data_IF_156548961747
#
_entry.id   IF_156548961747
#
_cell.length_a   1.000
_cell.length_b   1.000
_cell.length_c   1.000
_cell.angle_alpha   90.00
_cell.angle_beta   90.00
_cell.angle_gamma   90.00
#
_symmetry.space_group_name_H-M   'P 1'
#
loop_
_entity.id
_entity.type
_entity.pdbx_description
1 polymer ?
#
# COMPACT_ATOMS: atom_id res chain seq x y z
N UNK A 1 -19.50 -24.76 31.76
CA UNK A 1 -18.00 -24.67 31.20
C UNK A 1 -17.53 -23.94 30.09
N UNK A 2 -16.70 -22.75 30.99
CA UNK A 2 -16.69 -21.37 30.06
C UNK A 2 -15.02 -22.23 29.27
N UNK A 3 -15.45 -22.44 28.38
CA UNK A 3 -14.28 -22.66 27.13
C UNK A 3 -12.99 -21.53 27.14
N UNK A 4 -12.34 -21.01 28.17
CA UNK A 4 -11.45 -20.06 27.86
C UNK A 4 -10.70 -19.97 26.52
N UNK A 5 -11.17 -19.04 25.22
CA UNK A 5 -10.61 -18.91 24.10
C UNK A 5 -9.29 -18.26 24.37
N UNK A 6 -8.12 -18.86 24.60
CA UNK A 6 -7.06 -18.22 25.32
C UNK A 6 -6.49 -17.78 23.72
N UNK A 7 -6.18 -16.56 23.45
CA UNK A 7 -5.81 -16.05 21.78
C UNK A 7 -4.67 -16.37 21.46
N UNK A 8 -4.62 -16.56 20.35
CA UNK A 8 -3.80 -18.07 19.00
C UNK A 8 -2.59 -16.95 19.51
N UNK A 9 -1.45 -17.60 19.86
CA UNK A 9 -0.15 -16.96 19.57
C UNK A 9 0.42 -16.47 18.90
N UNK A 10 1.02 -15.02 18.95
CA UNK A 10 1.12 -13.80 18.24
C UNK A 10 1.56 -14.36 17.29
N UNK A 11 2.04 -14.08 15.64
CA UNK A 11 2.53 -14.66 14.50
C UNK A 11 3.94 -14.33 14.78
N UNK A 12 4.76 -15.06 14.46
CA UNK A 12 6.42 -14.88 14.43
C UNK A 12 6.72 -13.86 13.35
N UNK A 13 7.57 -13.32 13.80
CA UNK A 13 8.31 -11.98 12.95
C UNK A 13 9.17 -13.05 11.75
N UNK A 14 8.59 -11.83 10.21
CA UNK A 14 9.55 -12.60 9.28
C UNK A 14 10.22 -11.47 8.74
N UNK A 15 11.07 -11.86 8.42
CA UNK A 15 12.35 -10.67 7.75
C UNK A 15 12.99 -11.24 6.28
N UNK A 16 13.13 -10.57 5.34
CA UNK A 16 13.23 -11.59 3.81
C UNK A 16 13.74 -10.49 3.04
N UNK A 17 14.84 -10.65 2.82
CA UNK A 17 15.41 -9.83 1.25
C UNK A 17 15.00 -10.31 0.68
N UNK A 18 14.96 -9.21 -0.60
CA UNK A 18 14.22 -10.24 -2.46
C UNK A 18 15.13 -9.59 -3.30
N UNK A 19 15.54 -10.48 -3.85
CA UNK A 19 16.77 -10.29 -4.93
C UNK A 19 15.89 -9.66 -6.54
N UNK A 20 14.71 -10.24 -6.87
CA UNK A 20 14.30 -10.52 -7.79
C UNK A 20 12.86 -9.77 -7.78
N UNK A 21 12.34 -8.86 -9.05
CA UNK A 21 10.99 -8.14 -9.37
C UNK A 21 10.00 -9.27 -8.68
N UNK A 22 10.05 -10.31 -9.29
CA UNK A 22 8.76 -11.68 -8.39
C UNK A 22 9.12 -11.91 -6.98
N UNK A 23 9.62 -11.62 -6.81
CA UNK A 23 10.03 -12.35 -5.29
C UNK A 23 9.21 -11.00 -4.73
N UNK A 24 9.82 -9.74 -5.12
CA UNK A 24 9.07 -8.33 -4.84
C UNK A 24 7.43 -8.82 -4.34
N UNK A 25 6.90 -9.09 -5.82
CA UNK A 25 5.50 -9.17 -5.81
C UNK A 25 4.56 -9.45 -5.09
N UNK A 26 5.39 -10.79 -4.94
CA UNK A 26 4.63 -11.95 -4.05
C UNK A 26 4.55 -11.37 -2.61
N UNK A 27 6.18 -10.88 -2.03
CA UNK A 27 6.39 -10.02 -0.95
C UNK A 27 5.19 -8.69 -0.81
N UNK A 28 4.65 -8.22 -1.38
CA UNK A 28 3.87 -7.30 -1.70
C UNK A 28 2.35 -7.72 -1.55
N UNK A 29 2.02 -9.08 -1.79
CA UNK A 29 0.74 -9.48 -1.68
C UNK A 29 0.43 -10.28 -0.57
N UNK A 30 1.68 -10.58 0.16
CA UNK A 30 1.41 -11.34 1.52
C UNK A 30 1.38 -10.05 2.50
N UNK A 31 2.31 -8.48 2.07
CA UNK A 31 1.86 -7.48 2.61
C UNK A 31 0.59 -7.27 2.57
N UNK A 32 -0.09 -7.27 1.78
CA UNK A 32 -1.60 -6.86 1.62
C UNK A 32 -2.41 -7.71 2.64
N UNK A 33 -2.06 -8.93 1.95
CA UNK A 33 -3.29 -10.29 2.87
C UNK A 33 -2.80 -10.23 4.39
N UNK A 34 -2.01 -9.40 5.12
CA UNK A 34 -1.80 -8.79 6.34
C UNK A 34 -2.50 -7.82 6.93
N UNK A 35 -2.77 -7.29 6.07
CA UNK A 35 -4.02 -5.70 6.21
C UNK A 35 -5.15 -6.08 7.30
N UNK A 36 -5.85 -5.73 7.94
CA UNK A 36 -7.08 -5.01 8.53
C UNK A 36 -7.66 -4.13 9.04
N UNK A 37 -7.05 -3.50 8.67
CA UNK A 37 -7.33 -1.77 9.02
C UNK A 37 -7.15 -0.98 7.94
N UNK A 38 -5.84 -1.23 7.63
CA UNK A 38 -5.18 0.15 6.59
C UNK A 38 -4.13 -0.27 5.50
N UNK A 39 -4.28 0.19 4.19
CA UNK A 39 -3.28 0.19 3.63
C UNK A 39 -2.36 0.84 2.75
N UNK A 40 -1.40 1.69 3.18
CA UNK A 40 -0.75 2.82 2.59
C UNK A 40 0.43 2.44 1.65
N UNK A 41 0.70 3.17 0.79
CA UNK A 41 1.42 2.88 -0.62
C UNK A 41 1.94 4.24 -0.99
N UNK A 42 3.16 4.35 -0.65
CA UNK A 42 3.97 5.21 -1.62
C UNK A 42 4.50 4.34 -3.13
N UNK A 43 4.89 5.17 -4.03
CA UNK A 43 5.77 5.26 -5.28
C UNK A 43 5.85 6.86 -6.11
N UNK A 44 6.74 6.19 -7.38
CA UNK A 44 6.12 7.82 -7.87
C UNK A 44 5.14 7.97 -9.10
N UNK A 45 5.15 6.83 -9.21
CA UNK A 45 3.68 7.08 -10.72
C UNK A 45 3.59 5.98 -10.71
N UNK A 46 1.96 5.96 -11.53
CA UNK A 46 1.13 4.69 -11.63
C UNK A 46 1.84 3.65 -12.60
N UNK A 47 2.48 3.92 -13.75
CA UNK A 47 3.33 3.04 -14.30
C UNK A 47 4.33 2.16 -13.13
N UNK A 48 4.54 2.66 -12.21
CA UNK A 48 5.34 2.44 -11.34
C UNK A 48 4.86 1.08 -10.61
N UNK A 49 3.54 1.66 -10.21
CA UNK A 49 2.50 0.62 -9.56
C UNK A 49 2.34 -0.18 -9.99
N UNK A 50 1.75 -0.34 -11.37
CA UNK A 50 1.59 -1.40 -12.90
C UNK A 50 2.45 -2.31 -12.49
N UNK A 51 3.88 -1.82 -12.84
CA UNK A 51 5.06 -2.78 -12.76
C UNK A 51 5.37 -3.19 -11.49
N UNK A 52 4.77 -2.99 -10.54
CA UNK A 52 4.48 -3.97 -9.27
C UNK A 52 3.59 -4.63 -9.19
N UNK A 53 2.59 -4.96 -10.16
CA UNK A 53 1.03 -5.94 -10.33
C UNK A 53 0.32 -4.88 -9.23
N UNK A 54 0.37 -4.11 -8.83
CA UNK A 54 -1.20 -3.09 -8.30
C UNK A 54 -2.03 -3.64 -9.15
N UNK A 55 -2.32 -3.37 -10.82
CA UNK A 55 -3.59 -3.81 -11.42
C UNK A 55 -3.98 -4.69 -11.41
N UNK A 56 -2.77 -6.03 -10.87
CA UNK A 56 -3.54 -7.32 -11.25
C UNK A 56 -5.03 -7.84 -10.41
N UNK A 57 -5.64 -8.74 -10.84
CA UNK A 57 -6.65 -9.17 -10.21
C UNK A 57 -6.63 -9.43 -8.66
N UNK A 58 -5.25 -10.62 -8.63
CA UNK A 58 -5.69 -10.88 -6.94
C UNK A 58 -5.19 -9.77 -5.93
N UNK A 59 -4.18 -8.33 -6.66
CA UNK A 59 -4.02 -7.67 -6.43
C UNK A 59 -4.98 -6.71 -5.41
N UNK A 60 -6.20 -6.37 -6.39
CA UNK A 60 -7.34 -6.04 -6.18
C UNK A 60 -8.26 -6.46 -5.12
N UNK A 61 -8.21 -7.62 -5.07
CA UNK A 61 -9.24 -8.86 -4.19
C UNK A 61 -8.67 -8.43 -3.01
N UNK A 62 -7.67 -8.58 -2.90
CA UNK A 62 -7.18 -8.57 -1.74
C UNK A 62 -7.56 -6.71 -0.82
N UNK A 63 -7.03 -6.13 -1.75
CA UNK A 63 -7.86 -4.66 -1.32
C UNK A 63 -8.98 -3.99 -1.27
N UNK A 64 -10.36 -5.07 -2.22
CA UNK A 64 -11.43 -5.03 -1.93
C UNK A 64 -12.19 -5.82 -0.73
N UNK A 65 -11.00 -7.10 -0.27
CA UNK A 65 -11.68 -7.50 1.13
C UNK A 65 -11.55 -6.87 2.20
N UNK A 66 -10.57 -5.92 2.11
CA UNK A 66 -10.21 -5.26 3.07
C UNK A 66 -11.06 -3.53 3.54
N UNK A 67 -11.82 -3.28 2.53
CA UNK A 67 -12.49 -2.25 2.38
C UNK A 67 -14.09 -2.81 2.71
N UNK A 68 -14.04 -3.82 2.16
CA UNK A 68 -15.77 -4.52 2.74
C UNK A 68 -15.77 -4.86 3.66
N UNK A 69 -14.72 -5.26 4.75
CA UNK A 69 -14.80 -6.06 5.69
C UNK A 69 -15.35 -4.79 6.90
N UNK A 70 -15.00 -3.63 6.83
CA UNK A 70 -15.47 -2.37 7.23
C UNK A 70 -15.56 -1.38 6.84
N UNK A 71 -16.14 -0.10 7.22
CA UNK A 71 -16.86 1.09 6.42
C UNK A 71 -15.30 2.35 6.62
N UNK A 72 -14.49 1.70 8.25
CA UNK A 72 -13.32 2.54 8.86
C UNK A 72 -12.00 2.04 8.45
N UNK A 73 -11.79 1.13 7.17
CA UNK A 73 -11.18 0.49 6.76
C UNK A 73 -10.70 1.50 5.54
N UNK A 74 -8.98 2.06 5.02
CA UNK A 74 -8.37 2.89 4.37
C UNK A 74 -7.30 2.25 3.56
N UNK A 75 -7.33 3.10 2.35
CA UNK A 75 -6.13 2.42 1.41
C UNK A 75 -5.85 4.32 1.35
N UNK A 76 -4.79 4.76 1.20
CA UNK A 76 -4.03 5.71 1.17
C UNK A 76 -2.54 5.79 -0.03
N UNK A 77 -2.98 6.10 -1.05
CA UNK A 77 -1.88 6.27 -2.19
C UNK A 77 -0.99 7.12 -2.43
N UNK A 78 0.16 7.74 -2.15
CA UNK A 78 0.85 8.55 -2.59
C UNK A 78 1.53 8.55 -3.91
N UNK A 79 1.43 9.23 -4.88
CA UNK A 79 2.42 9.53 -5.83
C UNK A 79 3.18 10.90 -6.29
N UNK A 80 4.21 10.34 -7.02
CA UNK A 80 4.97 12.25 -7.53
C UNK A 80 4.08 12.43 -8.47
N UNK A 81 3.68 11.83 -9.50
CA UNK A 81 2.61 11.70 -10.74
C UNK A 81 1.70 11.06 -10.82
N UNK A 82 0.33 11.24 -10.75
CA UNK A 82 -0.49 10.98 -11.03
C UNK A 82 -1.43 11.08 -12.56
N UNK A 83 -0.33 11.30 -13.58
CA UNK A 83 -0.98 11.42 -15.06
C UNK A 83 -0.82 9.85 -15.20
N UNK A 84 -2.13 9.41 -16.05
CA UNK A 84 -2.30 7.99 -16.55
C UNK A 84 -2.64 7.09 -15.62
N UNK A 85 -2.94 7.22 -14.75
CA UNK A 85 -3.75 6.56 -13.32
C UNK A 85 -4.86 5.37 -13.93
N UNK A 86 -5.89 6.28 -15.01
CA UNK A 86 -7.02 5.82 -15.32
C UNK A 86 -6.51 4.80 -16.46
N UNK A 87 -5.61 4.09 -17.30
CA UNK A 87 -4.99 3.67 -18.12
C UNK A 87 -4.35 2.28 -17.48
N UNK A 88 -3.27 3.43 -16.33
CA UNK A 88 -2.54 2.07 -15.98
C UNK A 88 -3.16 1.30 -15.39
N UNK A 89 -4.03 1.64 -14.30
CA UNK A 89 -4.75 1.64 -12.96
C UNK A 89 -6.22 1.23 -13.13
N UNK A 90 -6.66 0.61 -14.10
CA UNK A 90 -8.30 0.83 -14.42
C UNK A 90 -8.66 0.08 -13.37
N UNK A 91 -8.69 -0.50 -13.01
CA UNK A 91 -8.98 -1.44 -11.80
C UNK A 91 -9.41 -1.16 -10.36
N UNK A 92 -8.32 -0.11 -9.92
CA UNK A 92 -8.02 0.72 -8.94
C UNK A 92 -8.51 1.54 -8.87
N UNK A 93 -9.26 1.95 -10.37
CA UNK A 93 -9.77 3.27 -10.27
C UNK A 93 -11.55 2.76 -10.46
N UNK A 94 -11.98 1.59 -10.65
CA UNK A 94 -13.03 1.67 -10.72
C UNK A 94 -13.39 1.18 -9.01
N UNK A 95 -12.26 0.70 -8.38
CA UNK A 95 -11.98 0.09 -6.91
C UNK A 95 -12.65 1.23 -5.90
N UNK A 96 -11.39 2.84 -6.89
CA UNK A 96 -11.65 4.57 -6.42
C UNK A 96 -13.76 4.55 -6.47
N UNK A 97 -14.07 4.10 -7.36
CA UNK A 97 -15.30 5.01 -7.55
C UNK A 97 -16.27 3.82 -6.75
N UNK A 98 -16.02 2.61 -7.02
CA UNK A 98 -16.79 1.74 -5.76
C UNK A 98 -16.84 2.19 -3.94
N UNK A 99 -15.37 2.85 -3.39
CA UNK A 99 -14.91 2.32 -2.20
C UNK A 99 -14.75 4.43 -1.50
N UNK A 100 -15.49 4.74 -2.80
CA UNK A 100 -14.67 6.44 -2.94
C UNK A 100 -14.65 7.16 -1.28
N UNK A 101 -15.18 7.04 -0.38
CA UNK A 101 -15.32 7.32 0.85
C UNK A 101 -13.62 6.57 1.94
N UNK A 102 -13.15 5.60 1.42
CA UNK A 102 -11.99 4.72 1.87
C UNK A 102 -10.91 4.94 1.73
N UNK A 103 -11.08 5.19 -0.03
CA UNK A 103 -9.21 5.27 -0.49
C UNK A 103 -9.42 6.68 -1.35
N UNK A 104 -8.45 7.13 -0.61
CA UNK A 104 -7.25 8.03 -1.11
C UNK A 104 -6.28 8.71 -2.24
N UNK A 105 -6.39 8.92 -3.33
CA UNK A 105 -4.76 9.12 -3.89
C UNK A 105 -4.59 10.50 -3.78
N UNK A 106 -3.16 11.00 -3.40
CA UNK A 106 -2.55 12.06 -3.30
C UNK A 106 -1.15 12.35 -4.18
N UNK A 107 -1.29 13.37 -4.66
CA UNK A 107 0.44 13.76 -5.12
C UNK A 107 0.98 14.43 -4.37
N UNK A 108 2.40 14.49 -4.57
CA UNK A 108 3.04 15.16 -3.29
C UNK A 108 3.26 16.28 -3.84
N UNK A 109 3.71 17.34 -3.22
CA UNK A 109 3.98 18.27 -2.96
C UNK A 109 5.44 18.96 -2.08
N UNK A 110 6.23 19.87 -2.82
CA UNK A 110 7.34 20.72 -1.46
C UNK A 110 8.25 19.68 -1.81
N UNK A 111 8.64 19.37 -0.36
CA UNK A 111 9.95 18.58 -0.29
C UNK A 111 9.47 16.77 -0.35
N UNK A 112 8.36 16.81 -0.59
CA UNK A 112 7.80 15.38 -0.50
C UNK A 112 8.39 14.69 -1.72
N UNK A 113 8.00 15.86 -2.87
CA UNK A 113 8.81 15.45 -4.45
C UNK A 113 10.02 14.54 -4.29
N UNK A 114 10.92 15.04 -3.35
CA UNK A 114 12.28 14.15 -3.55
C UNK A 114 12.51 13.12 -2.85
N UNK A 115 11.20 12.33 -2.24
CA UNK A 115 11.20 11.46 -1.76
C UNK A 115 11.81 10.00 -3.35
N UNK A 116 12.27 9.14 -2.73
CA UNK A 116 12.75 8.24 -3.46
C UNK A 116 12.68 6.63 -2.89
N UNK A 117 12.21 6.26 -1.80
CA UNK A 117 11.94 5.15 -0.97
C UNK A 117 10.30 4.83 -1.43
N UNK A 118 10.16 3.84 -2.32
CA UNK A 118 8.76 3.42 -2.61
C UNK A 118 8.26 2.40 -1.76
N UNK A 119 7.11 2.01 -0.61
CA UNK A 119 6.86 1.31 0.12
C UNK A 119 5.08 1.01 -0.02
N UNK A 120 4.91 0.32 0.90
CA UNK A 120 3.96 -0.40 1.12
C UNK A 120 3.71 -1.14 2.50
N UNK A 121 2.78 -0.42 3.28
CA UNK A 121 2.65 -0.84 4.68
C UNK A 121 1.34 -1.26 4.74
N UNK A 122 1.54 -2.20 5.42
CA UNK A 122 -0.28 -3.08 6.02
C UNK A 122 -0.31 -3.04 7.86
N UNK A 123 -1.38 -2.34 8.09
CA UNK A 123 -1.65 -1.44 9.48
C UNK A 123 -0.28 -0.86 9.90
N UNK A 124 0.04 -1.32 10.99
CA UNK A 124 1.16 -0.46 11.99
C UNK A 124 2.62 -1.63 11.81
N UNK A 125 2.51 -2.86 11.37
CA UNK A 125 3.03 -4.09 12.21
C UNK A 125 3.59 -4.81 10.49
N UNK A 126 3.26 -4.71 8.91
CA UNK A 126 3.31 -5.13 8.05
C UNK A 126 4.23 -4.03 7.32
N UNK A 127 5.42 -4.31 6.45
CA UNK A 127 5.50 -3.59 5.10
C UNK A 127 6.40 -4.47 3.74
N UNK A 128 6.75 -3.80 3.27
CA UNK A 128 7.76 -4.04 2.37
C UNK A 128 8.10 -2.45 1.40
N UNK A 129 9.27 -2.52 1.21
CA UNK A 129 10.06 -1.64 0.83
C UNK A 129 10.97 -1.26 -0.41
N UNK A 130 11.69 -0.80 -1.32
CA UNK A 130 12.18 -0.97 -1.65
C UNK A 130 13.93 -0.21 -1.83
N UNK A 131 15.12 -1.03 -1.85
CA UNK A 131 16.12 -0.17 -1.13
C UNK A 131 17.02 0.32 -2.11
N UNK A 132 16.63 0.19 -3.37
CA UNK A 132 17.14 1.55 -4.82
C UNK A 132 16.61 1.40 -5.60
N UNK A 133 16.71 2.92 -6.51
CA UNK A 133 15.70 2.56 -7.58
C UNK A 133 15.46 2.23 -8.21
N UNK A 134 17.22 1.64 -8.34
CA UNK A 134 18.11 0.96 -9.80
C UNK A 134 17.95 -0.64 -10.02
N UNK A 135 18.03 -1.26 -8.63
CA UNK A 135 18.35 -2.19 -8.07
C UNK A 135 16.69 -3.05 -8.19
N UNK A 136 16.88 -4.09 -8.19
CA UNK A 136 14.97 -5.49 -7.86
C UNK A 136 15.07 -5.34 -6.23
N UNK A 137 16.41 -5.32 -5.46
CA UNK A 137 16.11 -5.89 -4.02
C UNK A 137 15.64 -4.68 -3.44
N UNK A 138 14.52 -5.25 -2.63
CA UNK A 138 13.93 -5.20 -1.38
C UNK A 138 13.32 -5.71 -0.57
N UNK A 139 12.85 -5.43 1.01
CA UNK A 139 12.83 -5.76 1.53
C UNK A 139 11.06 -6.32 1.96
N UNK A 140 10.74 -7.15 2.97
CA UNK A 140 9.75 -7.51 3.76
C UNK A 140 10.01 -7.92 5.13
N UNK A 141 9.00 -7.41 5.53
CA UNK A 141 8.80 -7.65 7.52
C UNK A 141 7.34 -7.81 7.81
N UNK A 142 7.25 -8.97 8.38
CA UNK A 142 5.78 -9.09 8.83
C UNK A 142 5.91 -9.06 10.36
N UNK A 143 4.96 -9.13 11.16
CA UNK A 143 4.36 -9.63 12.31
C UNK A 143 5.36 -8.52 12.92
N UNK A 144 5.67 -6.89 12.80
CA UNK A 144 6.94 -6.75 13.69
C UNK A 144 6.12 -4.65 13.64
N UNK A 145 5.82 -4.61 14.80
CA UNK A 145 5.34 -3.15 14.50
C UNK A 145 6.41 -2.37 14.79
N UNK A 146 7.62 -2.76 15.82
CA UNK A 146 8.66 -1.91 15.70
C UNK A 146 9.71 -1.84 14.97
N UNK A 147 9.54 -2.42 13.81
CA UNK A 147 10.32 -2.29 12.72
C UNK A 147 9.40 -1.80 11.56
N UNK A 148 8.37 -1.56 11.80
CA UNK A 148 7.46 -1.15 10.79
C UNK A 148 7.29 0.60 11.40
N UNK A 149 7.09 0.93 12.36
CA UNK A 149 7.03 2.61 12.73
C UNK A 149 7.66 3.21 11.94
N UNK A 150 9.23 3.24 11.84
CA UNK A 150 9.95 4.06 11.37
C UNK A 150 9.16 4.06 9.54
N UNK A 151 8.46 3.33 8.83
CA UNK A 151 8.08 3.64 7.69
C UNK A 151 6.51 4.32 7.55
N UNK A 152 6.18 3.66 8.37
CA UNK A 152 4.97 4.63 9.29
C UNK A 152 4.99 6.22 8.95
N UNK A 153 5.90 6.53 10.23
CA UNK A 153 6.15 7.82 10.06
C UNK A 153 6.54 8.30 9.13
N UNK A 154 7.84 7.98 8.22
CA UNK A 154 8.10 8.67 6.83
C UNK A 154 6.59 8.71 5.81
N UNK A 155 5.96 7.66 5.66
CA UNK A 155 4.96 7.79 5.03
C UNK A 155 3.71 9.29 5.64
N UNK A 156 3.46 9.05 6.65
CA UNK A 156 2.87 10.41 7.49
C UNK A 156 3.38 11.57 6.85
N UNK A 157 4.67 11.61 6.96
CA UNK A 157 5.44 12.93 6.88
C UNK A 157 5.25 13.29 4.80
N UNK A 158 5.22 11.95 4.21
CA UNK A 158 4.97 12.31 2.73
C UNK A 158 3.41 12.65 2.62
N UNK A 159 2.49 11.98 3.56
CA UNK A 159 1.23 12.45 3.07
C UNK A 159 0.90 13.78 3.16
N UNK A 160 1.47 14.19 4.83
CA UNK A 160 1.16 15.55 5.02
C UNK A 160 1.38 16.55 4.24
N UNK A 161 2.77 16.54 3.07
CA UNK A 161 3.11 17.41 1.51
C UNK A 161 2.61 16.74 0.32
N UNK A 162 1.31 16.15 0.89
CA UNK A 162 0.67 15.56 -0.49
C UNK A 162 -0.92 16.15 -0.63
N UNK A 163 -1.66 16.50 -1.83
CA UNK A 163 -2.84 17.11 -1.91
C UNK A 163 -3.61 16.03 -2.64
N UNK A 164 -4.77 15.65 -2.21
CA UNK A 164 -5.96 15.02 -2.96
C UNK A 164 -6.01 15.58 -4.37
N UNK A 165 -5.92 14.33 -5.44
CA UNK A 165 -5.33 14.37 -6.64
C UNK A 165 -6.33 13.39 -7.96
N UNK A 166 -6.68 12.64 -7.51
CA UNK A 166 -7.64 11.71 -7.93
C UNK A 166 -9.19 11.24 -6.84
N UNK A 167 -10.19 11.80 -7.64
CA UNK A 167 -11.27 11.23 -7.07
C UNK A 167 -12.69 10.68 -7.67
N UNK A 168 -13.13 10.06 -7.28
CA UNK A 168 -13.85 9.16 -7.72
C UNK A 168 -15.09 10.24 -9.05
N UNK A 169 -15.42 11.51 -8.27
CA UNK A 169 -16.45 12.32 -9.16
C UNK A 169 -15.36 13.00 -10.40
N UNK A 170 -14.23 12.86 -10.55
CA UNK A 170 -13.28 13.26 -11.73
C UNK A 170 -12.90 12.84 -12.38
N UNK A 171 -13.49 11.12 -12.89
CA UNK A 171 -13.42 10.03 -13.59
C UNK A 171 -14.58 10.30 -14.76
N UNK A 172 -15.46 11.57 -14.74
CA UNK A 172 -16.45 11.45 -15.57
C UNK A 172 -16.54 12.52 -16.37
N UNK A 173 -15.80 12.68 -17.21
CA UNK A 173 -15.66 14.31 -18.56
C UNK A 173 -14.44 13.24 -19.24
#
# INVERSE_FOLDING_TARGET
>A
MHETHSPPPPSEKVYRLMETRREAHTAIDEVLGQARREIRIFDASPKLLKDREFGHAACIDLIRNLLLANRDHRLRIALHDTRGIESDLPRLIALLTQFSGQIQIHRTIGQATEARDPMVIADNAHFWRKLHVDHPRSVVTLHCAADTRPFVERFEEIWEQSELAVTGSNLGL
#
